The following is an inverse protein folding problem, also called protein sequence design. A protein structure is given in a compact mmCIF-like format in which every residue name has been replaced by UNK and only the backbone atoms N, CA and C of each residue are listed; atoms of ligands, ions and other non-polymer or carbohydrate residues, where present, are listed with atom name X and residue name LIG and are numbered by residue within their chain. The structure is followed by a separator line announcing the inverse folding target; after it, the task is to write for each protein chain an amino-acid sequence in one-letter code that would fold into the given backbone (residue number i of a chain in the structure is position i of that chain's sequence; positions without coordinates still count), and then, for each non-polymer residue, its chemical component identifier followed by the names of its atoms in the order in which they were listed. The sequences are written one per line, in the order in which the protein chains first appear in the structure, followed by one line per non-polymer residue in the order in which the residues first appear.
data_IF_701322329198
#
_entry.id   IF_701322329198
#
_cell.length_a   1.000
_cell.length_b   1.000
_cell.length_c   1.000
_cell.angle_alpha   90.00
_cell.angle_beta   90.00
_cell.angle_gamma   90.00
#
_symmetry.space_group_name_H-M   'P 1'
#
loop_
_entity.id
_entity.type
_entity.pdbx_description
1 polymer ?
#
# COMPACT_ATOMS: atom_id res chain seq x y z
N UNK A 1 -42.08 -52.50 -12.34
CA UNK A 1 -41.18 -51.20 -13.39
C UNK A 1 -39.97 -50.77 -13.40
N UNK A 2 -39.73 -50.84 -14.30
CA UNK A 2 -38.03 -50.88 -15.05
C UNK A 2 -36.79 -49.76 -14.63
N UNK A 3 -36.30 -50.33 -13.82
CA UNK A 3 -34.43 -49.70 -13.44
C UNK A 3 -34.07 -49.26 -14.77
N UNK A 4 -33.52 -48.04 -14.69
CA UNK A 4 -32.36 -47.31 -15.24
C UNK A 4 -30.94 -47.73 -14.26
N UNK A 5 -29.92 -47.84 -15.05
CA UNK A 5 -28.78 -47.99 -14.85
C UNK A 5 -27.78 -47.70 -15.66
N UNK A 6 -26.43 -47.17 -15.93
CA UNK A 6 -25.17 -46.91 -16.78
C UNK A 6 -25.18 -45.41 -17.54
N UNK A 7 -24.26 -44.80 -17.70
CA UNK A 7 -22.85 -45.66 -17.17
C UNK A 7 -22.00 -43.90 -17.12
N UNK A 8 -20.36 -44.83 -16.70
CA UNK A 8 -19.44 -43.74 -16.51
C UNK A 8 -19.01 -43.42 -18.02
N UNK A 9 -17.33 -42.48 -17.87
CA UNK A 9 -17.27 -42.27 -18.82
C UNK A 9 -15.99 -41.24 -18.87
N UNK A 10 -14.98 -41.65 -18.42
CA UNK A 10 -13.44 -41.14 -17.86
C UNK A 10 -13.19 -40.84 -19.43
N UNK A 11 -12.32 -39.66 -19.50
CA UNK A 11 -10.98 -39.69 -20.78
C UNK A 11 -10.45 -38.79 -20.21
N UNK A 12 -9.21 -38.50 -19.39
CA UNK A 12 -8.40 -38.20 -19.17
C UNK A 12 -7.23 -38.62 -20.73
N UNK A 13 -6.47 -37.81 -21.74
CA UNK A 13 -5.51 -37.60 -22.09
C UNK A 13 -4.06 -36.97 -21.94
N UNK A 14 -3.10 -37.82 -21.41
CA UNK A 14 -2.13 -37.60 -21.17
C UNK A 14 -0.81 -38.15 -22.74
N UNK A 15 -0.34 -37.39 -23.03
CA UNK A 15 1.09 -38.02 -23.73
C UNK A 15 1.77 -37.04 -24.29
N UNK A 16 3.39 -36.78 -23.56
CA UNK A 16 4.49 -37.25 -23.82
C UNK A 16 5.35 -36.52 -25.01
N UNK A 17 6.44 -36.13 -24.76
CA UNK A 17 7.40 -35.51 -25.50
C UNK A 17 7.61 -36.13 -26.48
N UNK A 18 8.24 -35.03 -27.34
CA UNK A 18 9.03 -35.12 -28.79
C UNK A 18 10.23 -34.42 -28.74
N UNK A 19 11.53 -35.06 -28.49
CA UNK A 19 12.77 -34.58 -28.54
C UNK A 19 12.59 -34.75 -30.19
N UNK A 20 13.72 -33.86 -30.93
CA UNK A 20 14.91 -33.86 -31.95
C UNK A 20 15.82 -33.11 -32.24
N UNK A 21 16.96 -33.94 -31.87
CA UNK A 21 18.59 -33.26 -31.94
C UNK A 21 18.80 -32.38 -33.34
N UNK A 22 19.57 -31.30 -33.06
CA UNK A 22 20.41 -31.18 -34.18
C UNK A 22 22.04 -31.30 -33.06
N UNK A 23 22.78 -31.63 -34.07
CA UNK A 23 24.08 -32.10 -33.37
C UNK A 23 25.34 -30.73 -33.72
N UNK A 24 26.68 -30.66 -33.39
CA UNK A 24 27.24 -29.48 -33.39
C UNK A 24 28.60 -29.80 -32.37
N UNK A 25 29.60 -30.65 -31.88
CA UNK A 25 30.62 -31.20 -31.51
C UNK A 25 31.56 -29.32 -31.46
N UNK A 26 32.69 -29.69 -30.87
CA UNK A 26 33.45 -30.22 -29.47
C UNK A 26 34.26 -29.62 -28.20
N UNK A 27 34.34 -29.62 -27.16
CA UNK A 27 35.50 -29.43 -26.20
C UNK A 27 36.30 -30.67 -26.26
N UNK A 28 37.58 -30.05 -25.90
CA UNK A 28 38.47 -30.92 -25.49
C UNK A 28 39.89 -29.85 -25.07
N UNK A 29 40.00 -29.65 -23.71
CA UNK A 29 40.01 -30.50 -22.55
C UNK A 29 40.65 -29.66 -21.45
N UNK A 30 40.18 -29.96 -20.56
CA UNK A 30 40.43 -30.95 -19.37
C UNK A 30 41.93 -30.38 -19.07
N UNK A 31 42.41 -29.71 -17.94
CA UNK A 31 43.19 -29.94 -16.99
C UNK A 31 43.21 -29.24 -15.62
N UNK A 32 43.16 -30.14 -14.62
CA UNK A 32 43.40 -29.79 -13.05
C UNK A 32 44.52 -28.58 -12.77
N UNK A 33 44.09 -28.19 -11.23
CA UNK A 33 44.90 -27.69 -10.48
C UNK A 33 45.34 -27.00 -9.77
N UNK A 34 45.35 -25.87 -8.71
CA UNK A 34 46.50 -24.81 -7.95
C UNK A 34 48.17 -24.32 -7.99
N UNK A 35 47.69 -23.13 -7.97
CA UNK A 35 48.60 -22.56 -6.66
C UNK A 35 48.73 -20.90 -6.72
N UNK A 36 48.00 -20.40 -5.72
CA UNK A 36 48.47 -18.82 -5.06
C UNK A 36 49.78 -18.48 -5.72
N UNK A 37 49.92 -16.93 -4.74
CA UNK A 37 49.12 -15.88 -4.91
C UNK A 37 50.20 -15.18 -5.63
N UNK A 38 49.91 -13.78 -5.97
CA UNK A 38 50.50 -12.25 -6.05
C UNK A 38 49.65 -11.01 -5.64
N UNK A 39 50.46 -10.65 -4.34
CA UNK A 39 49.88 -9.30 -3.63
C UNK A 39 50.51 -8.22 -4.51
N UNK A 40 48.90 -7.26 -5.09
CA UNK A 40 49.56 -5.74 -5.31
C UNK A 40 48.43 -5.20 -4.41
N UNK A 41 49.02 -4.65 -3.49
CA UNK A 41 48.13 -3.57 -2.79
C UNK A 41 47.65 -2.44 -3.60
N UNK A 42 47.10 -1.85 -4.29
CA UNK A 42 46.43 -0.61 -4.55
C UNK A 42 45.15 -0.36 -3.45
N UNK A 43 46.15 0.44 -2.30
CA UNK A 43 44.82 1.50 -1.10
C UNK A 43 44.40 2.26 -2.16
N UNK A 44 43.52 1.74 -2.76
CA UNK A 44 42.37 3.24 -3.07
C UNK A 44 41.70 3.45 -2.06
N UNK A 45 42.16 4.20 -1.20
CA UNK A 45 40.64 5.34 -0.61
C UNK A 45 39.66 5.70 -1.25
N UNK A 46 38.55 4.59 -1.48
CA UNK A 46 37.68 5.12 -1.98
C UNK A 46 36.65 5.88 -1.19
N UNK A 47 37.08 7.18 -1.10
CA UNK A 47 36.29 8.61 -0.86
C UNK A 47 34.48 7.66 -1.11
N UNK A 48 34.08 7.53 -0.60
CA UNK A 48 32.54 7.46 -0.55
C UNK A 48 31.81 8.31 -0.49
N UNK A 49 31.72 8.38 -1.96
CA UNK A 49 30.45 9.40 -2.84
C UNK A 49 29.15 8.89 -1.96
N UNK A 50 28.90 9.28 -0.75
CA UNK A 50 27.67 9.57 -0.47
C UNK A 50 26.78 10.18 -1.48
N UNK A 51 25.68 9.29 -2.14
CA UNK A 51 24.81 10.15 -2.35
C UNK A 51 24.49 11.10 -1.86
N UNK A 52 24.52 12.38 -1.91
CA UNK A 52 23.72 13.31 -1.41
C UNK A 52 22.67 13.34 -2.24
N UNK A 53 21.37 12.52 -1.59
CA UNK A 53 19.91 12.58 -1.75
C UNK A 53 19.62 14.03 -1.63
N UNK A 54 19.51 14.71 -3.17
CA UNK A 54 18.79 15.83 -2.70
C UNK A 54 17.45 15.29 -2.56
N UNK A 55 17.48 15.67 -1.14
CA UNK A 55 15.87 15.28 -0.39
C UNK A 55 15.33 16.89 -1.45
N UNK A 56 14.55 15.92 -2.08
CA UNK A 56 13.21 16.94 -2.80
C UNK A 56 12.48 17.60 -1.70
N UNK A 57 12.35 18.97 -1.20
CA UNK A 57 11.64 19.59 -0.46
C UNK A 57 10.27 19.41 -0.77
N UNK A 58 9.58 18.94 0.31
CA UNK A 58 7.88 18.33 -0.09
C UNK A 58 7.60 19.76 -0.13
N UNK A 59 6.44 20.48 -0.90
CA UNK A 59 6.03 21.70 -1.12
C UNK A 59 4.70 21.39 -0.15
N UNK A 60 4.49 22.86 0.21
CA UNK A 60 2.78 22.83 1.79
C UNK A 60 2.03 22.46 0.63
N UNK A 61 0.47 21.53 1.23
CA UNK A 61 0.91 21.32 2.74
C UNK A 61 1.77 19.74 3.05
N UNK A 62 1.91 18.95 1.85
CA UNK A 62 2.60 17.87 2.53
C UNK A 62 3.78 18.10 3.29
N UNK A 63 4.65 19.13 3.11
CA UNK A 63 5.94 18.88 4.29
C UNK A 63 5.24 19.19 5.87
N UNK A 64 4.49 19.88 5.88
CA UNK A 64 3.83 20.58 7.27
C UNK A 64 3.06 19.17 7.86
N UNK A 65 2.48 18.03 6.82
CA UNK A 65 1.51 17.45 7.50
C UNK A 65 2.84 15.76 7.19
N UNK A 66 3.83 15.59 6.89
CA UNK A 66 4.43 14.78 7.05
C UNK A 66 5.27 15.06 8.31
N UNK A 67 5.97 15.95 8.87
CA UNK A 67 6.33 16.51 9.77
C UNK A 67 5.56 16.09 11.30
N UNK A 68 4.09 16.73 10.84
CA UNK A 68 3.32 15.92 12.03
C UNK A 68 3.25 14.66 12.12
N UNK A 69 3.25 13.50 10.91
CA UNK A 69 2.82 12.07 11.13
C UNK A 69 4.56 11.97 12.00
N UNK A 70 5.60 12.09 11.26
CA UNK A 70 6.68 11.67 11.94
C UNK A 70 7.33 12.51 13.26
N UNK A 71 6.46 12.93 13.77
CA UNK A 71 6.40 13.77 15.20
C UNK A 71 5.39 12.56 15.75
N UNK A 72 4.38 12.17 15.60
CA UNK A 72 3.27 11.48 16.20
C UNK A 72 3.95 9.91 16.77
N UNK A 73 3.60 9.66 17.71
CA UNK A 73 4.10 8.36 18.59
C UNK A 73 1.95 7.53 19.41
N UNK A 74 2.78 6.43 18.77
CA UNK A 74 1.21 5.87 19.49
C UNK A 74 1.48 5.88 21.24
N UNK A 75 -0.03 5.93 21.67
CA UNK A 75 0.50 6.56 23.25
C UNK A 75 0.32 5.08 23.72
N UNK A 76 1.04 4.38 24.80
CA UNK A 76 1.26 3.90 26.00
C UNK A 76 0.14 2.89 26.86
N UNK A 77 -0.84 3.60 27.12
CA UNK A 77 -2.23 3.82 27.94
C UNK A 77 -3.01 2.83 27.20
N UNK A 78 -3.41 1.35 27.73
CA UNK A 78 -4.62 1.13 26.91
C UNK A 78 -4.49 -0.45 25.83
N UNK A 79 -2.41 -0.41 25.59
CA UNK A 79 -1.90 -1.25 24.80
C UNK A 79 -2.10 -2.85 25.98
N UNK A 80 -2.32 -3.88 24.98
CA UNK A 80 -1.93 -5.32 25.54
C UNK A 80 -0.88 -5.51 25.34
N UNK A 81 -0.35 -6.73 25.86
CA UNK A 81 0.77 -7.36 26.31
C UNK A 81 1.27 -7.48 24.98
N UNK A 82 0.64 -8.15 24.37
CA UNK A 82 0.67 -9.49 23.38
C UNK A 82 -0.18 -9.27 22.12
N UNK A 83 0.40 -8.82 20.99
CA UNK A 83 -0.47 -8.73 19.68
C UNK A 83 -0.48 -10.01 19.04
N UNK A 84 -1.35 -10.10 18.44
CA UNK A 84 -1.66 -11.68 17.37
C UNK A 84 -0.89 -11.15 16.36
N UNK A 85 -0.63 -10.23 15.51
CA UNK A 85 -0.26 -9.60 14.59
C UNK A 85 1.68 -9.37 14.77
N UNK A 86 2.38 -9.65 13.50
CA UNK A 86 3.86 -9.28 13.66
C UNK A 86 3.74 -7.43 13.48
N UNK A 87 4.91 -6.98 14.12
CA UNK A 87 4.72 -5.67 13.92
C UNK A 87 3.53 -4.79 14.17
N UNK A 88 2.82 -5.19 15.02
CA UNK A 88 1.72 -4.55 15.41
C UNK A 88 1.18 -4.22 17.17
N UNK A 89 0.73 -3.11 17.26
CA UNK A 89 0.63 -2.52 18.56
C UNK A 89 -1.08 -2.73 18.77
N UNK A 90 -1.60 -3.96 19.34
CA UNK A 90 -2.81 -3.80 19.95
C UNK A 90 -3.34 -2.91 21.24
N UNK A 91 -4.40 -2.54 20.97
CA UNK A 91 -5.18 -2.07 22.26
C UNK A 91 -6.63 -2.86 22.75
N UNK A 92 -6.90 -2.43 24.53
CA UNK A 92 -8.40 -2.51 24.52
C UNK A 92 -9.19 -2.59 24.22
N UNK A 93 -9.25 -1.34 23.29
CA UNK A 93 -10.49 -0.85 22.59
C UNK A 93 -10.74 -1.16 21.46
N UNK A 94 -9.50 -2.48 20.62
CA UNK A 94 -10.01 -2.96 20.01
C UNK A 94 -9.57 -2.52 18.22
N UNK A 95 -8.59 -1.55 18.80
CA UNK A 95 -7.62 -0.70 17.68
C UNK A 95 -6.39 -1.75 17.53
N UNK A 96 -5.44 -2.00 16.09
CA UNK A 96 -4.68 -2.06 16.01
C UNK A 96 -4.03 -1.49 14.87
N UNK A 97 -2.32 -1.08 14.90
CA UNK A 97 -1.80 -0.20 14.84
C UNK A 97 -0.78 -0.65 14.07
N UNK A 98 -0.31 -0.56 12.72
CA UNK A 98 1.49 -1.29 12.15
C UNK A 98 2.23 0.05 13.65
N UNK A 99 3.23 -0.78 13.49
CA UNK A 99 4.55 -0.49 14.95
C UNK A 99 5.09 0.85 14.00
N UNK A 100 6.01 0.86 12.76
CA UNK A 100 6.30 1.33 12.29
C UNK A 100 6.01 2.78 11.37
N UNK A 101 4.83 2.27 10.71
CA UNK A 101 4.32 3.76 10.32
C UNK A 101 3.25 4.44 11.33
N UNK A 102 2.79 3.40 12.31
CA UNK A 102 2.15 4.12 13.45
C UNK A 102 0.41 4.19 13.09
N UNK A 103 0.03 3.74 11.82
CA UNK A 103 -1.17 3.93 10.91
C UNK A 103 -1.86 3.18 11.67
N UNK A 104 -2.95 2.92 11.66
CA UNK A 104 -4.28 1.91 12.46
C UNK A 104 -4.03 1.29 11.22
N UNK A 105 -3.68 -0.69 10.92
CA UNK A 105 -4.14 -1.32 10.43
C UNK A 105 -5.30 -2.59 10.80
N UNK A 106 -6.21 -2.61 11.18
CA UNK A 106 -7.47 -2.89 11.65
C UNK A 106 -8.21 -2.98 13.00
N UNK A 107 -9.70 -2.56 12.82
CA UNK A 107 -10.13 -2.34 14.44
C UNK A 107 -11.65 -3.77 14.50
N UNK A 108 -11.35 -4.20 15.52
CA UNK A 108 -12.84 -4.87 15.97
C UNK A 108 -13.57 -4.97 15.12
N UNK A 109 -13.78 -5.96 14.19
CA UNK A 109 -15.71 -6.11 13.55
C UNK A 109 -16.37 -6.96 13.99
N UNK A 110 -17.21 -6.35 15.18
CA UNK A 110 -17.46 -6.90 16.35
C UNK A 110 -19.15 -6.50 16.41
N UNK A 111 -20.22 -7.16 17.00
CA UNK A 111 -21.66 -6.22 16.85
C UNK A 111 -21.61 -4.91 17.60
N UNK A 112 -20.63 -4.56 18.53
CA UNK A 112 -20.86 -3.75 19.44
C UNK A 112 -20.01 -2.95 19.06
N UNK A 113 -18.72 -3.07 17.89
CA UNK A 113 -17.89 -2.46 16.91
C UNK A 113 -16.70 -2.17 17.89
N UNK A 114 -15.73 -1.11 17.83
CA UNK A 114 -14.39 -1.10 18.59
C UNK A 114 -15.07 0.06 19.47
N UNK A 115 -14.64 0.49 20.31
CA UNK A 115 -14.66 1.76 20.93
C UNK A 115 -14.32 2.99 20.24
N UNK A 116 -14.62 3.99 20.58
CA UNK A 116 -14.01 5.52 20.31
C UNK A 116 -12.88 5.29 20.62
N UNK A 117 -11.89 5.38 19.28
CA UNK A 117 -10.51 6.06 19.76
C UNK A 117 -10.42 6.84 20.78
N UNK A 118 -9.09 6.61 21.59
CA UNK A 118 -8.44 7.73 22.47
C UNK A 118 -7.93 8.74 21.64
N UNK A 119 -7.77 10.36 22.39
CA UNK A 119 -7.47 11.38 21.90
C UNK A 119 -5.68 10.80 21.15
N UNK A 120 -5.09 10.29 21.95
CA UNK A 120 -3.37 9.48 21.61
C UNK A 120 -3.69 8.60 20.72
N UNK A 121 -4.96 8.78 19.98
CA UNK A 121 -5.09 7.42 18.80
C UNK A 121 -5.52 7.78 17.43
N UNK A 122 -5.98 9.01 17.40
CA UNK A 122 -6.97 9.85 16.40
C UNK A 122 -5.65 9.80 15.51
N UNK A 123 -4.48 10.68 15.54
CA UNK A 123 -3.38 10.37 14.61
C UNK A 123 -3.56 9.26 13.68
N UNK A 124 -2.89 8.53 14.28
CA UNK A 124 -2.68 6.39 13.92
C UNK A 124 -4.26 7.03 12.92
N UNK A 125 -5.20 6.87 13.85
CA UNK A 125 -6.49 6.49 12.69
C UNK A 125 -6.94 7.13 11.73
N UNK A 126 -6.51 8.49 11.96
CA UNK A 126 -6.46 9.38 10.71
C UNK A 126 -5.49 8.78 9.90
N UNK A 127 -4.25 8.45 9.60
CA UNK A 127 -3.08 7.76 9.03
C UNK A 127 -3.72 6.43 8.14
N UNK A 128 -4.56 5.66 8.78
CA UNK A 128 -4.79 4.38 8.46
C UNK A 128 -6.08 4.60 7.48
N UNK A 129 -6.95 5.95 7.50
CA UNK A 129 -7.90 5.73 6.74
C UNK A 129 -7.60 6.62 5.55
N UNK A 130 -6.33 7.14 5.73
CA UNK A 130 -5.76 8.46 4.58
C UNK A 130 -4.90 6.75 3.69
N UNK A 131 -4.54 5.60 4.26
CA UNK A 131 -4.03 4.86 3.46
C UNK A 131 -5.42 3.63 3.05
N UNK A 132 -6.54 3.69 3.51
CA UNK A 132 -8.08 3.17 2.90
C UNK A 132 -8.38 4.15 1.69
N UNK A 133 -8.36 5.14 1.22
CA UNK A 133 -8.95 6.33 1.05
C UNK A 133 -8.06 6.37 -0.63
N UNK A 134 -6.62 5.90 0.11
CA UNK A 134 -5.32 5.85 -1.79
C UNK A 134 -5.69 4.27 -2.34
N UNK A 135 -5.89 3.51 -1.43
CA UNK A 135 -6.57 1.82 -1.98
C UNK A 135 -7.28 1.70 -3.07
N UNK A 136 -7.22 2.94 -3.99
CA UNK A 136 -8.01 3.34 -5.14
C UNK A 136 -7.54 2.12 -6.99
N UNK A 137 -8.28 1.74 -7.74
CA UNK A 137 -8.00 1.69 -8.99
C UNK A 137 -6.74 2.52 -9.71
N UNK A 138 -5.65 2.27 -9.62
CA UNK A 138 -4.81 3.40 -10.55
C UNK A 138 -5.98 3.91 -12.23
N UNK A 139 -5.64 5.20 -12.46
CA UNK A 139 -6.56 5.63 -13.66
C UNK A 139 -6.94 4.74 -14.95
N UNK A 140 -5.72 4.10 -15.45
CA UNK A 140 -5.52 2.97 -16.12
C UNK A 140 -6.75 1.63 -16.33
N UNK A 141 -6.97 1.45 -15.02
CA UNK A 141 -7.59 0.43 -14.59
C UNK A 141 -9.18 0.36 -14.25
N UNK A 142 -8.99 2.03 -14.12
CA UNK A 142 -10.84 2.43 -13.94
C UNK A 142 -11.14 2.25 -15.69
N UNK A 143 -12.94 1.34 -15.53
CA UNK A 143 -13.35 0.64 -16.35
C UNK A 143 -14.61 1.29 -16.29
N UNK A 144 -15.75 1.34 -17.48
CA UNK A 144 -17.08 1.91 -17.41
C UNK A 144 -17.99 1.35 -16.53
N UNK A 145 -17.43 -0.18 -16.45
CA UNK A 145 -18.27 -0.96 -15.81
C UNK A 145 -18.35 -0.86 -14.13
N UNK A 146 -16.85 -0.24 -13.98
CA UNK A 146 -16.95 -0.06 -12.58
C UNK A 146 -16.72 1.67 -11.62
N UNK A 147 -17.10 2.62 -12.64
CA UNK A 147 -16.51 3.60 -12.35
C UNK A 147 -17.85 4.86 -11.43
N UNK A 148 -18.71 3.70 -11.35
CA UNK A 148 -19.99 4.62 -10.53
C UNK A 148 -20.14 3.91 -9.26
N UNK A 149 -20.02 5.20 -8.50
CA UNK A 149 -19.83 4.77 -6.98
C UNK A 149 -18.42 4.77 -5.92
N UNK A 150 -17.39 4.90 -6.84
CA UNK A 150 -15.95 4.57 -6.73
C UNK A 150 -15.54 5.73 -6.17
N UNK A 151 -15.94 7.20 -5.61
CA UNK A 151 -15.80 7.81 -4.72
C UNK A 151 -16.30 7.90 -3.86
N UNK A 152 -17.52 6.97 -3.58
CA UNK A 152 -17.80 7.27 -1.93
C UNK A 152 -17.43 6.66 -1.19
N UNK A 153 -16.91 5.45 -1.02
CA UNK A 153 -15.46 4.86 -0.17
C UNK A 153 -14.36 5.78 0.13
N UNK A 154 -13.77 6.88 -0.55
CA UNK A 154 -13.44 8.12 -0.39
C UNK A 154 -13.99 9.08 0.39
N UNK A 155 -14.93 9.50 0.01
CA UNK A 155 -15.39 10.49 0.30
C UNK A 155 -16.19 10.21 1.72
N UNK A 156 -16.27 8.83 2.04
CA UNK A 156 -16.41 7.98 3.65
C UNK A 156 -15.61 8.66 4.23
N UNK A 157 -14.68 8.20 4.19
CA UNK A 157 -12.78 8.37 4.84
C UNK A 157 -12.58 9.48 4.96
N UNK A 158 -12.59 10.31 4.08
CA UNK A 158 -11.95 11.47 4.26
C UNK A 158 -13.37 12.46 5.19
N UNK A 159 -14.70 12.26 5.15
CA UNK A 159 -15.31 12.56 6.51
C UNK A 159 -15.14 12.27 7.83
N UNK A 160 -14.45 11.21 7.70
CA UNK A 160 -14.18 10.55 9.39
C UNK A 160 -13.09 11.05 9.25
N UNK A 161 -11.91 11.77 8.65
CA UNK A 161 -11.17 11.88 9.25
C UNK A 161 -11.37 13.23 9.76
N UNK A 162 -11.98 14.71 9.22
CA UNK A 162 -12.08 15.72 9.28
C UNK A 162 -13.09 15.28 10.88
N UNK A 163 -14.06 14.85 11.09
CA UNK A 163 -14.33 14.19 12.61
C UNK A 163 -13.26 13.94 13.55
N UNK A 164 -12.37 13.39 13.58
CA UNK A 164 -10.78 12.86 14.32
C UNK A 164 -9.92 13.76 14.22
N UNK A 165 -9.63 15.02 13.04
CA UNK A 165 -8.08 15.33 12.83
C UNK A 165 -8.61 16.41 13.21
N UNK A 166 -7.50 17.37 14.16
CA UNK A 166 -7.58 18.93 15.01
C UNK A 166 -6.18 19.53 14.49
N UNK A 167 -5.69 18.96 12.73
CA UNK A 167 -4.46 19.44 12.67
C UNK A 167 -4.66 20.48 11.04
N UNK A 168 -4.95 21.30 11.29
CA UNK A 168 -5.01 22.37 9.95
C UNK A 168 -5.08 22.38 8.99
N UNK A 169 -3.44 22.28 8.25
CA UNK A 169 -2.91 21.87 7.19
C UNK A 169 -3.70 20.61 6.75
N UNK A 170 -3.62 19.58 7.10
CA UNK A 170 -4.53 18.20 7.17
C UNK A 170 -6.24 18.29 7.07
N UNK A 171 -6.82 19.01 7.49
CA UNK A 171 -8.25 19.91 7.15
C UNK A 171 -8.08 20.48 5.75
N UNK A 172 -7.53 20.97 5.89
CA UNK A 172 -7.56 22.05 4.67
C UNK A 172 -7.19 20.99 3.39
N UNK A 173 -6.07 20.22 3.11
CA UNK A 173 -6.02 19.36 2.34
C UNK A 173 -7.00 18.15 2.11
N UNK A 174 -7.97 17.99 3.45
CA UNK A 174 -9.26 17.16 3.37
C UNK A 174 -10.74 17.71 2.49
N UNK A 175 -10.72 18.85 3.00
CA UNK A 175 -11.96 19.97 2.43
C UNK A 175 -11.71 19.83 0.57
N UNK A 176 -10.05 20.35 0.05
CA UNK A 176 -9.74 20.95 -1.30
C UNK A 176 -10.33 19.00 -1.87
N UNK A 177 -9.59 18.29 -0.83
CA UNK A 177 -9.67 16.99 -2.12
C UNK A 177 -11.06 16.62 -2.20
N UNK A 178 -12.17 16.60 -1.05
CA UNK A 178 -13.13 15.99 -0.99
C UNK A 178 -14.30 16.90 -2.02
N UNK A 179 -13.99 18.66 -1.78
CA UNK A 179 -14.31 19.21 -2.89
C UNK A 179 -14.55 19.11 -4.19
N UNK A 180 -12.72 18.27 -4.83
CA UNK A 180 -13.31 17.32 -6.21
C UNK A 180 -13.72 16.52 -6.30
N UNK A 181 -14.26 15.90 -5.61
CA UNK A 181 -14.94 14.69 -5.39
C UNK A 181 -16.91 14.82 -5.88
N UNK A 182 -17.20 15.74 -5.23
CA UNK A 182 -18.19 16.08 -4.71
C UNK A 182 -19.71 16.15 -5.48
N UNK A 183 -19.34 16.34 -6.83
CA UNK A 183 -20.14 16.47 -7.81
C UNK A 183 -19.57 15.44 -8.95
N UNK A 184 -18.55 14.52 -8.52
CA UNK A 184 -17.98 13.60 -9.65
C UNK A 184 -18.94 12.84 -10.68
N UNK A 185 -19.91 12.43 -9.77
CA UNK A 185 -21.19 11.34 -10.38
C UNK A 185 -21.86 12.24 -11.47
N UNK A 186 -21.81 13.88 -11.24
CA UNK A 186 -22.69 14.39 -12.24
C UNK A 186 -21.74 15.29 -13.43
N UNK A 187 -20.58 14.72 -13.40
CA UNK A 187 -19.96 15.17 -14.60
C UNK A 187 -19.94 14.48 -15.70
N UNK A 188 -20.12 15.16 -16.67
CA UNK A 188 -21.05 14.99 -18.06
C UNK A 188 -20.12 14.11 -19.20
N UNK A 189 -19.04 14.53 -19.22
CA UNK A 189 -17.56 14.12 -20.23
C UNK A 189 -17.08 12.95 -19.51
N UNK A 190 -16.90 11.97 -20.01
CA UNK A 190 -15.60 11.03 -19.92
C UNK A 190 -14.52 11.32 -19.33
N UNK A 191 -14.15 12.00 -20.32
CA UNK A 191 -12.89 12.80 -20.04
C UNK A 191 -12.65 13.55 -18.56
N UNK A 192 -13.28 14.56 -18.21
CA UNK A 192 -13.76 15.66 -17.40
C UNK A 192 -13.27 14.81 -16.14
N UNK A 193 -14.55 13.37 -16.11
CA UNK A 193 -14.49 12.22 -15.46
C UNK A 193 -13.03 11.65 -14.82
N UNK A 194 -12.33 11.49 -16.07
CA UNK A 194 -10.73 10.71 -15.77
C UNK A 194 -10.12 11.97 -15.00
N UNK A 195 -10.22 12.85 -15.94
CA UNK A 195 -9.17 14.02 -15.21
C UNK A 195 -9.48 14.65 -13.89
N UNK A 196 -10.74 14.28 -13.22
CA UNK A 196 -10.65 14.23 -11.91
C UNK A 196 -10.18 13.31 -11.03
N UNK A 197 -10.68 12.43 -11.60
CA UNK A 197 -9.98 10.71 -11.07
C UNK A 197 -8.69 10.71 -10.63
N UNK A 198 -7.68 11.00 -11.81
CA UNK A 198 -6.28 10.93 -11.88
C UNK A 198 -5.82 11.84 -10.90
N UNK A 199 -6.10 13.55 -10.89
CA UNK A 199 -5.96 14.52 -9.93
C UNK A 199 -5.86 14.00 -8.46
N UNK A 200 -6.87 13.42 -8.01
CA UNK A 200 -7.63 12.78 -6.76
C UNK A 200 -6.86 11.69 -7.37
N UNK A 201 -6.47 10.11 -7.50
CA UNK A 201 -5.30 9.40 -7.16
C UNK A 201 -4.16 10.08 -6.92
N UNK A 202 -3.12 11.31 -7.91
CA UNK A 202 -2.04 11.42 -7.15
C UNK A 202 -2.13 12.41 -6.42
N UNK A 203 -3.50 12.50 -5.81
CA UNK A 203 -2.87 13.77 -4.66
C UNK A 203 -3.24 12.48 -3.06
N UNK A 204 -3.90 11.57 -3.23
CA UNK A 204 -4.23 10.31 -2.29
C UNK A 204 -2.83 9.42 -2.21
N UNK A 205 -2.29 9.33 -3.23
CA UNK A 205 -1.00 8.63 -3.36
C UNK A 205 0.03 9.27 -2.94
N UNK A 206 0.07 10.51 -3.18
CA UNK A 206 1.26 11.43 -2.15
C UNK A 206 0.90 11.60 -1.13
N UNK A 207 -0.29 11.52 -0.38
CA UNK A 207 -0.41 11.77 0.97
C UNK A 207 -0.40 10.19 1.55
N UNK A 208 -0.53 9.35 0.93
CA UNK A 208 -0.20 7.72 1.28
C UNK A 208 1.02 7.37 1.13
N UNK A 209 1.71 8.00 0.44
CA UNK A 209 3.70 8.34 0.73
C UNK A 209 4.15 8.69 1.83
N UNK A 210 3.98 9.49 2.25
CA UNK A 210 4.21 10.62 3.68
C UNK A 210 4.04 9.42 5.09
N UNK A 211 3.09 8.47 4.71
CA UNK A 211 2.87 7.28 5.83
C UNK A 211 3.65 6.24 5.93
N UNK A 212 3.83 5.91 4.34
CA UNK A 212 4.71 5.22 4.16
C UNK A 212 6.19 5.27 4.69
N UNK A 213 6.74 4.33 4.90
CA UNK A 213 8.68 4.31 5.80
C UNK A 213 9.36 5.34 5.26
N UNK A 214 9.92 5.85 6.69
CA UNK A 214 10.90 6.88 6.20
C UNK A 214 12.25 6.84 5.58
#
# INVERSE_FOLDING_TARGET
MKKFAIGLGISSVLLVAGCSDSEGSANIGGNESETTPEESTTEVTAEEETPEQEDAQLESPYQEIKEHFDSYELPEEGRLADSEFVNAVEYENGYTFDQDTKAMVARIHSESGPAEPTDGQNTGVVMGWLQDASAIPTPENRTKGNAAGQVDPILNRLQQIKELNDFEPLEQWVIETENSLMNFDEIETEQERAEVYADTYERLEKMSSLIQEP
#
